data_IF_609629361879
#
_entry.id   IF_609629361879
#
_cell.length_a   1.000
_cell.length_b   1.000
_cell.length_c   1.000
_cell.angle_alpha   90.00
_cell.angle_beta   90.00
_cell.angle_gamma   90.00
#
_symmetry.space_group_name_H-M   'P 1'
#
loop_
_entity.id
_entity.type
_entity.pdbx_description
1 polymer ?
#
# COMPACT_ATOMS: atom_id res chain seq x y z
N UNK A 1 -18.95 14.47 -15.85
CA UNK A 1 -17.71 13.31 -15.45
C UNK A 1 -17.48 13.15 -13.95
N UNK A 2 -18.29 11.98 -13.52
CA UNK A 2 -17.93 11.93 -12.51
C UNK A 2 -16.79 11.62 -11.68
N UNK A 3 -16.05 11.98 -10.81
CA UNK A 3 -14.53 12.37 -10.35
C UNK A 3 -14.42 10.99 -9.11
N UNK A 4 -13.68 9.98 -9.85
CA UNK A 4 -13.38 8.87 -9.12
C UNK A 4 -12.41 9.09 -7.93
N UNK A 5 -12.69 9.13 -6.99
CA UNK A 5 -11.72 9.33 -5.44
C UNK A 5 -11.60 8.17 -4.63
N UNK A 6 -9.80 8.34 -4.86
CA UNK A 6 -9.18 6.62 -3.91
C UNK A 6 -8.40 7.81 -3.09
N UNK A 7 -7.91 6.31 -1.90
CA UNK A 7 -6.74 6.49 -1.23
C UNK A 7 -6.33 5.47 -0.58
N UNK A 8 -5.22 5.74 -0.25
CA UNK A 8 -3.97 4.78 0.68
C UNK A 8 -3.41 4.75 1.79
N UNK A 9 -3.28 4.43 2.59
CA UNK A 9 -3.30 4.41 4.31
C UNK A 9 -2.65 2.92 4.85
N UNK A 10 -1.53 3.46 4.91
CA UNK A 10 -0.57 1.96 6.61
C UNK A 10 -1.16 2.98 7.36
N UNK A 11 -2.30 1.60 8.01
CA UNK A 11 -3.13 2.03 9.63
C UNK A 11 -2.36 1.45 10.77
N UNK A 12 -1.03 0.69 10.37
CA UNK A 12 -0.86 0.43 12.22
C UNK A 12 -1.64 -0.95 12.64
N UNK A 13 -1.89 -1.57 12.11
CA UNK A 13 -3.25 -2.28 12.98
C UNK A 13 -4.22 -1.38 13.91
N UNK A 14 -4.49 -0.21 13.14
CA UNK A 14 -5.57 0.73 14.05
C UNK A 14 -4.68 0.74 14.84
N UNK A 15 -3.93 1.06 15.75
CA UNK A 15 -2.84 1.31 16.87
C UNK A 15 -1.80 2.42 16.78
N UNK A 16 -1.77 3.18 17.52
CA UNK A 16 -0.82 4.58 17.60
C UNK A 16 -0.20 3.79 18.62
N UNK A 17 1.20 4.44 18.19
CA UNK A 17 2.24 3.84 18.81
C UNK A 17 2.68 5.18 19.78
N UNK A 18 3.83 4.80 21.08
CA UNK A 18 3.80 3.93 21.65
C UNK A 18 2.23 3.33 22.96
N UNK A 19 1.14 4.62 22.53
CA UNK A 19 0.13 3.98 23.36
C UNK A 19 -0.63 2.57 23.50
N UNK A 20 -0.49 2.78 21.81
CA UNK A 20 -1.19 1.00 21.56
C UNK A 20 -3.23 1.58 21.40
N UNK A 21 -3.30 2.57 21.73
CA UNK A 21 -4.95 3.29 21.79
C UNK A 21 -5.27 3.08 20.37
N UNK A 22 -6.69 2.63 20.17
CA UNK A 22 -7.21 2.85 18.48
C UNK A 22 -6.75 4.08 18.31
N UNK A 23 -7.04 4.12 17.12
CA UNK A 23 -6.51 5.68 16.05
C UNK A 23 -8.19 5.61 14.80
N UNK A 24 -9.23 4.59 14.91
CA UNK A 24 -9.93 4.41 13.46
C UNK A 24 -10.77 5.59 13.71
N UNK A 25 -11.20 6.24 14.60
CA UNK A 25 -11.92 7.23 14.89
C UNK A 25 -11.70 8.93 14.32
N UNK A 26 -10.13 8.98 14.68
CA UNK A 26 -9.24 10.17 14.05
C UNK A 26 -9.53 9.52 12.55
N UNK A 27 -8.71 8.54 12.24
CA UNK A 27 -8.18 7.95 10.81
C UNK A 27 -9.78 8.37 10.04
N UNK A 28 -10.80 8.20 10.38
CA UNK A 28 -12.05 8.46 9.63
C UNK A 28 -12.72 9.75 9.77
N UNK A 29 -12.31 10.85 10.63
CA UNK A 29 -12.81 11.89 10.79
C UNK A 29 -11.62 12.54 9.56
N UNK A 30 -10.67 11.99 9.15
CA UNK A 30 -9.59 12.73 8.08
C UNK A 30 -9.79 12.19 6.80
N UNK A 31 -10.78 11.51 7.01
CA UNK A 31 -11.17 10.38 5.48
C UNK A 31 -12.47 10.65 5.07
N UNK A 32 -13.54 11.24 6.07
CA UNK A 32 -14.96 11.18 5.75
C UNK A 32 -15.11 12.08 4.70
N UNK A 33 -14.10 13.90 5.15
CA UNK A 33 -14.57 14.49 3.99
C UNK A 33 -14.47 14.25 2.79
N UNK A 34 -13.44 13.47 2.70
CA UNK A 34 -13.23 12.89 0.73
C UNK A 34 -13.78 12.12 0.03
N UNK A 35 -14.97 11.95 0.78
CA UNK A 35 -15.83 10.88 0.23
C UNK A 35 -15.41 10.23 -0.84
N UNK A 36 -14.86 9.41 -0.18
CA UNK A 36 -13.65 8.16 -0.81
C UNK A 36 -14.67 7.29 -1.53
N UNK A 37 -14.48 6.60 -2.77
CA UNK A 37 -15.19 5.65 -3.65
C UNK A 37 -14.33 4.09 -3.22
N UNK A 38 -12.67 4.03 -3.15
CA UNK A 38 -12.40 3.15 -2.67
C UNK A 38 -11.29 3.75 -2.03
N UNK A 39 -10.98 2.69 -0.73
CA UNK A 39 -9.96 2.75 -0.11
C UNK A 39 -9.14 1.58 -0.06
N UNK A 40 -7.36 1.56 -0.08
CA UNK A 40 -6.24 0.69 0.10
C UNK A 40 -5.79 0.85 1.58
N UNK A 41 -5.77 -0.45 2.16
CA UNK A 41 -5.22 -0.14 3.25
C UNK A 41 -4.05 -1.02 3.85
N UNK A 42 -2.82 -1.14 4.44
CA UNK A 42 -1.56 -1.97 4.59
C UNK A 42 -1.81 -2.03 6.41
N UNK A 43 -1.19 -3.17 6.60
CA UNK A 43 -0.89 -3.36 7.86
C UNK A 43 -2.28 -3.60 8.80
N UNK A 44 -3.37 -4.41 7.99
CA UNK A 44 -4.63 -4.24 8.50
C UNK A 44 -4.79 -5.90 9.25
N UNK A 45 -5.41 -5.35 10.02
CA UNK A 45 -6.39 -7.38 10.65
C UNK A 45 -7.33 -7.55 10.41
N UNK A 46 -7.55 -8.66 10.22
CA UNK A 46 -9.37 -8.97 9.85
C UNK A 46 -10.22 -9.04 11.49
N UNK A 47 -10.60 -7.88 11.63
CA UNK A 47 -10.84 -7.52 13.42
C UNK A 47 -12.34 -6.96 12.91
N UNK A 48 -12.58 -6.33 14.09
CA UNK A 48 -13.79 -4.85 14.36
C UNK A 48 -13.70 -3.88 14.00
N UNK A 49 -12.01 -3.39 13.81
CA UNK A 49 -11.44 -2.37 13.53
C UNK A 49 -11.51 -1.79 12.04
N UNK A 50 -11.12 -3.47 11.61
CA UNK A 50 -11.16 -2.79 9.91
C UNK A 50 -12.34 -2.88 9.78
N UNK A 51 -13.61 -4.12 10.20
CA UNK A 51 -14.93 -3.68 10.24
C UNK A 51 -16.02 -2.23 10.85
N UNK A 52 -15.48 -1.63 11.31
CA UNK A 52 -16.09 -0.17 11.77
C UNK A 52 -15.36 0.86 11.50
N UNK A 53 -14.01 0.96 10.85
CA UNK A 53 -13.33 1.29 9.70
C UNK A 53 -14.15 1.67 8.49
N UNK A 54 -14.39 0.88 7.44
CA UNK A 54 -14.93 0.88 6.24
C UNK A 54 -16.50 0.85 6.15
N UNK A 55 -16.97 0.44 7.41
CA UNK A 55 -18.70 1.09 7.65
C UNK A 55 -18.71 2.36 7.86
N UNK A 56 -17.54 3.34 8.54
CA UNK A 56 -18.36 4.70 9.24
C UNK A 56 -17.46 5.39 7.38
N UNK A 57 -16.95 4.91 6.88
CA UNK A 57 -16.34 5.65 5.82
C UNK A 57 -17.19 5.84 4.58
N UNK A 58 -18.49 5.01 4.89
CA UNK A 58 -19.76 4.66 3.63
C UNK A 58 -18.93 3.53 2.80
N UNK A 59 -18.32 2.77 2.88
CA UNK A 59 -17.71 1.71 2.00
C UNK A 59 -17.96 0.44 2.17
N UNK A 60 -19.16 -0.02 1.94
CA UNK A 60 -19.94 -1.11 2.28
C UNK A 60 -19.22 -2.54 1.62
N UNK A 61 -18.60 -2.21 0.67
CA UNK A 61 -17.88 -4.01 0.01
C UNK A 61 -16.16 -3.71 0.67
N UNK A 62 -15.82 -4.22 0.78
CA UNK A 62 -14.50 -4.87 1.59
C UNK A 62 -13.87 -6.23 1.68
N UNK A 63 -12.80 -6.38 0.82
CA UNK A 63 -11.79 -7.81 1.24
C UNK A 63 -10.91 -7.32 2.05
N UNK A 64 -10.42 -8.67 2.39
CA UNK A 64 -9.20 -8.90 3.10
C UNK A 64 -7.80 -9.81 2.45
N UNK A 65 -6.76 -9.38 2.65
CA UNK A 65 -6.11 -10.17 1.40
C UNK A 65 -4.65 -11.14 3.11
N UNK A 66 -5.01 -11.76 3.27
CA UNK A 66 -4.17 -12.83 4.55
C UNK A 66 -2.49 -12.52 3.89
N UNK A 67 -1.61 -13.15 4.59
CA UNK A 67 -0.63 -12.92 4.51
C UNK A 67 -0.18 -14.01 5.85
N UNK A 68 1.15 -14.78 5.51
CA UNK A 68 1.63 -16.04 6.94
C UNK A 68 2.59 -14.29 7.55
N UNK A 69 2.45 -13.34 7.55
CA UNK A 69 3.40 -12.52 8.61
C UNK A 69 1.68 -10.93 8.82
N UNK A 70 2.67 -10.10 9.24
CA UNK A 70 2.16 -9.01 9.87
C UNK A 70 1.53 -8.10 9.05
N UNK A 71 1.98 -8.14 7.68
CA UNK A 71 1.85 -7.27 6.46
C UNK A 71 0.46 -7.44 5.44
N UNK A 72 -0.34 -7.82 6.33
CA UNK A 72 -2.08 -8.17 5.38
C UNK A 72 -2.32 -6.96 4.99
N UNK A 73 -3.38 -6.94 3.81
CA UNK A 73 -3.82 -5.43 3.05
C UNK A 73 -5.28 -5.47 3.14
N UNK A 74 -5.94 -4.24 2.83
CA UNK A 74 -7.17 -4.79 2.59
C UNK A 74 -8.03 -3.38 1.63
N UNK A 75 -9.05 -4.15 1.14
CA UNK A 75 -9.48 -2.86 0.34
C UNK A 75 -10.91 -2.95 0.66
N UNK A 76 -11.42 -1.65 0.63
CA UNK A 76 -12.78 -1.45 1.09
C UNK A 76 -13.68 -0.06 0.24
N UNK A 77 -14.69 -0.46 -0.74
CA UNK A 77 -15.60 0.05 -1.91
C UNK A 77 -16.88 0.64 -1.73
N UNK A 78 -16.89 1.93 -2.21
CA UNK A 78 -18.47 2.26 -2.20
C UNK A 78 -19.21 1.25 -3.20
N UNK A 79 -18.61 0.94 -4.43
CA UNK A 79 -19.38 -0.14 -5.24
C UNK A 79 -19.04 -1.62 -5.26
N UNK A 80 -19.46 -2.81 -5.44
CA UNK A 80 -19.83 -4.17 -5.29
C UNK A 80 -18.35 -4.38 -5.71
N UNK A 81 -17.48 -5.00 -5.35
CA UNK A 81 -16.25 -6.27 -5.91
C UNK A 81 -16.68 -7.02 -6.38
N UNK A 82 -16.52 -6.93 -8.09
CA UNK A 82 -16.76 -8.31 -8.75
C UNK A 82 -15.96 -9.86 -8.58
N UNK A 83 -14.60 -9.16 -8.22
CA UNK A 83 -13.47 -10.72 -8.63
C UNK A 83 -12.37 -9.88 -7.31
N UNK A 84 -11.73 -10.53 -6.43
CA UNK A 84 -10.57 -10.21 -5.86
C UNK A 84 -9.43 -11.43 -5.64
N UNK A 85 -8.33 -11.30 -5.54
CA UNK A 85 -7.45 -12.18 -5.43
C UNK A 85 -5.79 -11.93 -4.37
N UNK A 86 -5.38 -13.05 -3.98
CA UNK A 86 -4.30 -12.64 -2.89
C UNK A 86 -3.22 -13.40 -3.83
N UNK A 87 -2.22 -13.10 -3.97
CA UNK A 87 -0.99 -13.72 -4.26
C UNK A 87 0.16 -13.19 -3.13
N UNK A 88 0.73 -14.26 -2.46
CA UNK A 88 1.55 -14.01 -1.59
C UNK A 88 3.08 -14.30 -2.10
N UNK A 89 4.26 -13.92 -1.52
CA UNK A 89 5.81 -14.15 -1.96
C UNK A 89 6.18 -15.69 -1.68
N UNK A 90 6.50 -16.41 -2.85
CA UNK A 90 7.53 -17.51 -2.26
C UNK A 90 8.53 -17.76 -1.46
N UNK A 91 8.80 -16.31 -1.19
CA UNK A 91 10.23 -16.11 0.09
C UNK A 91 9.78 -15.33 0.66
N UNK A 92 10.29 -15.66 2.00
CA UNK A 92 9.65 -14.93 3.34
C UNK A 92 11.16 -13.73 3.58
N UNK A 93 10.42 -12.62 3.61
CA UNK A 93 11.70 -11.33 4.11
C UNK A 93 12.12 -11.61 5.84
N UNK A 94 12.72 -10.84 6.10
CA UNK A 94 12.57 -10.09 7.74
C UNK A 94 11.47 -9.76 8.04
N UNK A 95 10.53 -9.14 7.87
CA UNK A 95 9.67 -8.29 7.68
C UNK A 95 8.29 -9.47 7.89
N UNK A 96 8.85 -10.74 7.37
CA UNK A 96 7.71 -12.11 7.29
C UNK A 96 7.49 -11.95 5.63
N UNK A 97 6.44 -12.65 5.74
CA UNK A 97 5.82 -13.22 3.98
C UNK A 97 5.27 -12.06 3.35
N UNK A 98 5.41 -11.09 2.35
CA UNK A 98 4.58 -10.13 2.09
C UNK A 98 3.07 -10.62 0.51
N UNK A 99 2.72 -10.05 0.43
CA UNK A 99 1.50 -9.78 -0.70
C UNK A 99 0.94 -9.07 -1.02
N UNK A 100 0.09 -9.45 -2.56
CA UNK A 100 -0.21 -8.30 -3.08
C UNK A 100 -1.80 -8.70 -3.02
N UNK A 101 -2.58 -7.70 -2.67
CA UNK A 101 -4.32 -7.80 -2.57
C UNK A 101 -4.99 -7.00 -4.40
N UNK A 102 -5.50 -7.86 -5.01
CA UNK A 102 -6.26 -7.48 -6.29
C UNK A 102 -7.42 -7.17 -6.41
N UNK A 103 -8.08 -6.03 -6.64
CA UNK A 103 -9.61 -6.62 -6.85
C UNK A 103 -9.59 -5.89 -8.27
N UNK A 104 -11.44 -6.18 -8.55
CA UNK A 104 -11.95 -5.43 -9.61
C UNK A 104 -13.70 -4.96 -9.35
N UNK A 105 -14.12 -3.76 -9.60
CA UNK A 105 -15.09 -3.43 -8.94
C UNK A 105 -16.49 -3.41 -10.46
N UNK A 106 -17.22 -3.71 -9.66
CA UNK A 106 -18.46 -4.15 -10.77
C UNK A 106 -18.82 -2.50 -11.62
N UNK A 107 -18.60 -1.39 -11.00
CA UNK A 107 -18.99 -0.45 -11.42
C UNK A 107 -18.04 0.68 -12.88
N UNK A 108 -16.91 0.18 -12.78
CA UNK A 108 -15.21 0.25 -13.50
C UNK A 108 -14.87 -1.01 -13.75
N UNK A 109 -15.68 -1.11 -15.85
CA UNK A 109 -14.89 -1.87 -16.33
C UNK A 109 -13.04 -1.72 -16.89
N UNK A 110 -12.63 -2.82 -16.80
CA UNK A 110 -11.16 -2.53 -17.03
C UNK A 110 -10.02 -1.88 -16.37
N UNK A 111 -10.39 -2.25 -14.84
CA UNK A 111 -9.68 -0.96 -13.88
C UNK A 111 -9.51 -2.40 -12.86
N UNK A 112 -8.29 -2.55 -12.61
CA UNK A 112 -7.79 -4.02 -11.95
C UNK A 112 -6.86 -2.97 -10.62
N UNK A 113 -7.48 -2.61 -9.35
CA UNK A 113 -6.46 -2.25 -8.27
C UNK A 113 -6.33 -3.46 -7.26
N UNK A 114 -4.56 -2.85 -6.87
CA UNK A 114 -3.60 -3.59 -6.16
C UNK A 114 -3.51 -3.10 -5.18
N UNK A 115 -2.97 -3.68 -3.62
CA UNK A 115 -2.79 -3.04 -2.50
C UNK A 115 -1.37 -3.64 -2.61
N UNK A 116 -0.47 -3.23 -1.81
CA UNK A 116 0.77 -4.27 -1.48
C UNK A 116 1.39 -3.36 -0.35
N UNK A 117 2.16 -4.16 0.77
CA UNK A 117 3.38 -3.64 1.72
C UNK A 117 4.91 -4.11 1.06
N UNK A 118 5.52 -3.44 0.44
CA UNK A 118 6.90 -4.50 0.08
C UNK A 118 7.46 -4.16 1.53
N UNK A 119 8.72 -4.57 1.63
CA UNK A 119 9.42 -4.66 2.95
C UNK A 119 10.60 -3.14 2.89
N UNK A 120 10.68 -3.28 4.16
CA UNK A 120 11.10 -1.89 5.07
C UNK A 120 12.04 -2.06 4.95
N UNK A 121 12.88 -3.01 5.19
CA UNK A 121 14.52 -3.17 5.62
C UNK A 121 15.53 -3.48 4.09
N UNK A 122 14.88 -3.91 3.28
CA UNK A 122 15.80 -4.72 2.57
C UNK A 122 15.51 -4.26 1.33
N UNK A 123 16.09 -2.97 0.22
CA UNK A 123 15.50 -2.87 -1.06
C UNK A 123 15.78 -3.59 -2.26
N UNK A 124 16.87 -4.99 -2.20
CA UNK A 124 16.67 -6.09 -2.56
C UNK A 124 15.69 -7.40 -2.76
N UNK A 125 14.87 -7.72 -1.35
CA UNK A 125 13.50 -8.09 -1.20
C UNK A 125 12.51 -7.16 -1.55
N UNK A 126 12.48 -6.03 -1.81
CA UNK A 126 11.41 -4.85 -1.96
C UNK A 126 11.65 -5.44 -3.62
N UNK A 127 12.50 -5.12 -4.66
CA UNK A 127 12.87 -5.37 -5.86
C UNK A 127 12.10 -6.96 -6.45
N UNK A 128 12.50 -8.20 -5.43
CA UNK A 128 12.03 -9.40 -5.76
C UNK A 128 11.11 -9.61 -5.50
N UNK A 129 10.57 -8.93 -4.94
CA UNK A 129 8.73 -8.88 -4.18
C UNK A 129 7.87 -8.38 -5.61
N UNK A 130 8.27 -7.02 -5.88
CA UNK A 130 7.52 -6.78 -7.16
C UNK A 130 7.80 -7.24 -8.39
N UNK A 131 8.93 -8.12 -8.46
CA UNK A 131 9.29 -9.12 -9.73
C UNK A 131 8.51 -9.86 -9.36
N UNK A 132 7.91 -10.36 -8.56
CA UNK A 132 7.44 -11.90 -7.96
C UNK A 132 5.83 -11.67 -8.18
N UNK A 133 5.31 -10.34 -7.94
CA UNK A 133 4.39 -10.08 -8.00
C UNK A 133 3.62 -9.43 -8.90
N UNK A 134 4.45 -8.75 -9.95
CA UNK A 134 4.17 -8.66 -11.51
C UNK A 134 3.31 -7.64 -11.96
N UNK A 135 2.77 -7.04 -11.54
CA UNK A 135 1.53 -5.89 -11.52
C UNK A 135 1.42 -5.55 -13.01
N UNK A 136 2.56 -5.56 -13.71
CA UNK A 136 2.31 -5.07 -15.31
C UNK A 136 1.66 -6.21 -15.82
N UNK A 137 2.36 -7.39 -15.60
CA UNK A 137 2.00 -8.21 -16.67
C UNK A 137 0.51 -8.90 -16.81
N UNK A 138 0.00 -8.86 -14.97
CA UNK A 138 -1.38 -9.54 -14.31
C UNK A 138 -2.26 -8.05 -14.67
N UNK A 139 -1.77 -6.98 -15.66
CA UNK A 139 -2.56 -5.65 -16.17
C UNK A 139 -3.44 -5.03 -14.76
N UNK A 140 -2.42 -5.00 -13.97
CA UNK A 140 -2.67 -3.88 -12.66
C UNK A 140 -3.00 -2.68 -13.46
N UNK A 141 -4.05 -2.14 -13.01
CA UNK A 141 -3.95 -0.67 -14.09
C UNK A 141 -3.65 0.06 -12.74
N UNK A 142 -4.12 0.04 -11.61
CA UNK A 142 -4.19 1.03 -10.10
C UNK A 142 -3.40 0.53 -8.94
N UNK A 143 -2.20 0.54 -8.74
CA UNK A 143 -1.49 -0.08 -7.36
C UNK A 143 -1.09 0.62 -6.72
N UNK A 144 -1.07 -0.02 -5.62
CA UNK A 144 -1.39 1.08 -4.68
C UNK A 144 -0.45 1.10 -3.13
N UNK A 145 -0.04 1.42 -2.13
CA UNK A 145 0.50 0.80 -1.20
C UNK A 145 1.40 1.46 -0.37
N UNK A 146 2.32 0.74 -0.08
CA UNK A 146 3.60 1.12 1.07
C UNK A 146 4.86 0.68 0.27
N UNK A 147 5.24 1.02 -1.15
CA UNK A 147 6.39 0.48 -2.09
C UNK A 147 7.92 0.40 -0.96
N UNK A 148 7.58 1.35 0.10
CA UNK A 148 9.01 1.48 1.36
C UNK A 148 10.14 1.97 0.48
N UNK A 149 10.03 2.77 -0.88
CA UNK A 149 10.61 3.14 -1.76
C UNK A 149 10.91 4.76 -1.89
N UNK A 150 12.06 5.07 -2.10
CA UNK A 150 12.35 6.67 -2.42
C UNK A 150 12.56 6.55 -4.29
N UNK A 151 12.23 7.91 -4.17
CA UNK A 151 12.43 8.24 -5.84
C UNK A 151 13.27 9.74 -5.46
N UNK A 152 14.57 9.23 -6.38
CA UNK A 152 15.47 10.49 -6.31
C UNK A 152 14.89 11.93 -6.58
N UNK A 153 14.18 12.39 -6.95
CA UNK A 153 13.32 13.40 -7.80
C UNK A 153 12.71 14.38 -6.36
N UNK A 154 12.49 13.12 -5.35
CA UNK A 154 11.09 13.77 -4.22
C UNK A 154 12.41 14.57 -3.04
N UNK A 155 13.93 14.76 -3.96
CA UNK A 155 14.57 15.81 -2.69
C UNK A 155 15.72 16.17 -3.17
N UNK A 156 15.73 17.60 -2.86
CA UNK A 156 17.26 18.46 -3.45
C UNK A 156 18.67 17.75 -2.94
N UNK A 157 19.59 18.15 -3.60
CA UNK A 157 20.71 17.35 -3.22
C UNK A 157 21.17 17.56 -2.12
N UNK A 158 21.34 18.63 -1.62
CA UNK A 158 21.38 19.18 -0.06
C UNK A 158 20.87 18.27 1.19
N UNK A 159 19.12 18.47 0.73
CA UNK A 159 18.47 17.66 1.64
C UNK A 159 18.77 16.43 1.49
N UNK A 160 19.12 15.28 0.24
CA UNK A 160 19.49 14.04 -0.27
C UNK A 160 20.78 13.39 0.91
N UNK A 161 21.76 14.29 1.00
CA UNK A 161 22.74 13.77 1.21
C UNK A 161 23.27 14.43 2.72
N UNK A 162 22.64 15.35 3.42
CA UNK A 162 23.02 15.71 4.44
C UNK A 162 21.72 15.15 5.05
N UNK A 163 20.67 15.15 4.70
CA UNK A 163 19.51 14.46 6.04
C UNK A 163 18.74 12.81 5.36
N UNK A 164 18.84 12.51 4.25
CA UNK A 164 18.73 11.13 3.94
C UNK A 164 19.05 10.16 4.53
N UNK A 165 20.82 10.29 3.58
CA UNK A 165 21.37 9.60 3.77
C UNK A 165 22.03 9.32 5.01
N UNK A 166 22.64 11.11 5.67
CA UNK A 166 23.07 10.83 7.29
C UNK A 166 21.69 10.29 8.49
N UNK A 167 20.76 10.28 7.72
CA UNK A 167 19.54 9.28 8.97
C UNK A 167 19.62 8.09 8.92
N UNK A 168 19.82 7.35 7.35
CA UNK A 168 20.16 6.01 7.24
C UNK A 168 21.06 5.47 7.99
N UNK A 169 22.25 6.15 7.70
CA UNK A 169 23.41 5.66 8.70
C UNK A 169 23.33 5.52 9.51
N UNK A 170 22.91 6.70 10.36
CA UNK A 170 22.74 7.13 11.99
C UNK A 170 21.75 5.62 12.45
N UNK A 171 21.11 4.66 11.30
CA UNK A 171 20.08 3.61 11.87
C UNK A 171 20.43 2.63 11.60
N UNK A 172 21.70 2.29 10.85
CA UNK A 172 22.37 1.52 10.35
C UNK A 172 21.47 1.11 9.17
N UNK A 173 21.14 1.64 8.12
CA UNK A 173 20.00 1.36 7.58
C UNK A 173 20.81 1.56 5.80
N UNK A 174 20.74 0.42 4.95
CA UNK A 174 21.10 0.38 3.42
C UNK A 174 21.16 1.99 3.45
N UNK A 175 21.86 2.25 1.96
CA UNK A 175 21.96 3.88 1.56
C UNK A 175 20.76 3.77 0.37
N UNK A 176 19.91 4.84 0.57
CA UNK A 176 18.97 4.85 -0.50
C UNK A 176 19.11 4.70 -1.76
N UNK A 177 17.89 3.29 -2.44
CA UNK A 177 18.34 3.02 -3.79
C UNK A 177 16.78 3.70 -4.32
N UNK A 178 17.45 3.63 -5.72
CA UNK A 178 15.88 3.93 -6.69
C UNK A 178 15.80 3.28 -7.58
N UNK A 179 16.04 2.07 -7.72
CA UNK A 179 15.94 0.71 -8.58
C UNK A 179 14.61 0.42 -8.99
N UNK A 180 14.02 0.00 -7.31
CA UNK A 180 12.63 0.24 -7.42
C UNK A 180 11.20 0.86 -8.36
N UNK A 181 11.70 2.14 -7.72
CA UNK A 181 10.89 3.55 -8.28
C UNK A 181 11.20 3.68 -10.01
N UNK A 182 12.27 3.51 -10.14
CA UNK A 182 12.60 3.45 -11.53
C UNK A 182 12.49 2.00 -12.51
N UNK A 183 12.01 0.92 -12.36
CA UNK A 183 11.51 -0.67 -12.43
C UNK A 183 10.06 0.09 -12.85
N UNK A 184 9.26 0.35 -11.78
CA UNK A 184 7.93 0.62 -11.41
C UNK A 184 7.48 1.51 -12.62
N UNK A 185 8.09 3.04 -12.47
CA UNK A 185 7.77 3.97 -13.43
C UNK A 185 8.41 4.06 -15.00
N UNK A 186 9.50 3.63 -15.16
CA UNK A 186 10.32 3.31 -16.45
C UNK A 186 9.98 2.56 -17.44
N UNK A 187 10.14 1.19 -16.41
CA UNK A 187 10.03 0.07 -17.11
C UNK A 187 8.85 -0.35 -17.50
N UNK A 188 8.16 -0.31 -16.47
CA UNK A 188 6.62 -0.47 -16.77
C UNK A 188 5.33 0.04 -16.49
N UNK A 189 5.85 1.47 -16.80
CA UNK A 189 4.85 2.47 -17.16
C UNK A 189 3.85 3.25 -16.42
N UNK A 190 3.94 2.79 -14.94
CA UNK A 190 3.30 3.49 -13.69
C UNK A 190 3.62 4.84 -13.77
N UNK A 191 2.56 5.42 -13.82
CA UNK A 191 2.64 6.81 -13.58
C UNK A 191 2.61 7.25 -11.82
N UNK A 192 3.32 7.88 -11.25
CA UNK A 192 3.08 8.46 -9.71
C UNK A 192 2.39 9.45 -9.91
N UNK A 193 1.22 9.39 -8.99
CA UNK A 193 -0.01 10.27 -8.81
C UNK A 193 -0.15 11.23 -7.66
N UNK A 194 1.24 11.68 -7.19
CA UNK A 194 1.44 12.69 -6.45
C UNK A 194 2.30 13.44 -6.47
#
# INVERSE_FOLDING_TARGET
>A
MTTFRLAKINVHSFCRLPSFSSNVSELISILEPFNLDIIAVQEVQNNDKWKEFYQRLSLPFSVYGPSNGTCCNGIASRYPIRCYSVQETSFCCIGGYRSILQCCLDTIENVTFAVTHLDYLDEDDQLKQIKEFNPYEHNIEILMGDMNALTREDYSDDYYHNIVVERREKSNWEKPRFELTQLITHERNYQDAF
#
